data_IF_088873945249
#
_entry.id   IF_088873945249
#
_cell.length_a   1.000
_cell.length_b   1.000
_cell.length_c   1.000
_cell.angle_alpha   90.00
_cell.angle_beta   90.00
_cell.angle_gamma   90.00
#
_symmetry.space_group_name_H-M   'P 1'
#
loop_
_entity.id
_entity.type
_entity.pdbx_description
1 polymer ?
#
# COMPACT_ATOMS: atom_id res chain seq x y z
N UNK A 1 50.35 11.18 46.23
CA UNK A 1 49.18 10.68 45.71
C UNK A 1 49.72 10.33 44.76
N UNK A 2 49.78 9.21 44.63
CA UNK A 2 50.12 8.04 43.64
C UNK A 2 48.99 7.86 42.66
N UNK A 3 48.70 8.60 41.52
CA UNK A 3 48.05 8.26 40.44
C UNK A 3 48.41 6.79 39.75
N UNK A 4 47.47 5.71 40.18
CA UNK A 4 47.67 4.24 39.39
C UNK A 4 47.43 4.73 38.17
N UNK A 5 48.24 4.29 36.88
CA UNK A 5 48.34 4.54 35.51
C UNK A 5 47.30 3.58 35.35
N UNK A 6 46.48 3.22 34.42
CA UNK A 6 45.27 2.66 33.89
C UNK A 6 45.91 1.54 32.78
N UNK A 7 45.30 0.25 33.22
CA UNK A 7 46.32 -1.27 32.71
C UNK A 7 46.47 -0.61 31.25
N UNK A 8 46.93 -1.16 30.44
CA UNK A 8 46.67 -0.97 28.79
C UNK A 8 45.65 -2.33 28.45
N UNK A 9 45.10 -2.12 27.33
CA UNK A 9 44.01 -2.65 26.63
C UNK A 9 44.39 -4.40 26.41
N UNK A 10 45.60 -4.29 26.06
CA UNK A 10 46.40 -6.02 25.65
C UNK A 10 46.46 -6.35 26.88
N UNK A 11 46.69 -6.27 28.09
CA UNK A 11 47.14 -6.62 29.24
C UNK A 11 45.63 -7.16 29.70
N UNK A 12 44.41 -6.35 29.64
CA UNK A 12 43.24 -6.69 30.14
C UNK A 12 42.81 -7.99 29.27
N UNK A 13 43.40 -8.01 27.95
CA UNK A 13 42.14 -8.76 26.86
C UNK A 13 43.36 -10.14 27.25
N UNK A 14 44.79 -10.38 27.57
CA UNK A 14 45.32 -11.64 27.48
C UNK A 14 45.02 -12.28 29.13
N UNK A 15 44.80 -11.14 30.38
CA UNK A 15 44.04 -11.69 31.38
C UNK A 15 42.92 -12.16 31.36
N UNK A 16 42.00 -11.94 30.42
CA UNK A 16 41.04 -12.54 30.26
C UNK A 16 40.84 -13.66 29.78
N UNK A 17 41.73 -14.00 28.54
CA UNK A 17 41.91 -14.92 27.91
C UNK A 17 42.30 -16.37 28.90
N UNK A 18 43.50 -15.98 29.56
CA UNK A 18 43.71 -16.73 30.77
C UNK A 18 42.88 -17.64 31.63
N UNK A 19 41.54 -16.69 31.68
CA UNK A 19 40.15 -16.93 32.52
C UNK A 19 39.20 -18.06 31.43
N UNK A 20 39.09 -17.59 30.56
CA UNK A 20 37.95 -18.16 29.94
C UNK A 20 38.51 -19.00 28.43
N UNK A 21 39.85 -18.84 27.94
CA UNK A 21 40.27 -20.18 27.59
C UNK A 21 41.14 -21.03 27.86
N UNK A 22 41.76 -19.91 28.85
CA UNK A 22 42.79 -21.98 29.53
C UNK A 22 42.50 -21.86 30.84
N UNK A 23 41.15 -21.21 30.80
CA UNK A 23 40.46 -22.16 32.68
C UNK A 23 40.62 -22.19 33.55
N UNK A 24 41.72 -20.84 34.03
CA UNK A 24 42.31 -20.80 35.13
C UNK A 24 41.47 -19.98 36.02
N UNK A 25 41.51 -20.78 37.59
CA UNK A 25 40.51 -19.42 38.39
C UNK A 25 41.04 -18.00 38.32
N UNK A 26 39.75 -17.49 38.79
CA UNK A 26 40.03 -16.05 38.77
C UNK A 26 40.70 -15.46 39.72
N UNK A 27 40.72 -16.22 40.82
CA UNK A 27 41.66 -16.11 42.22
C UNK A 27 42.84 -16.14 42.31
N UNK A 28 43.18 -17.63 41.22
CA UNK A 28 44.75 -17.58 41.21
C UNK A 28 45.57 -16.31 39.68
N UNK A 29 44.78 -15.90 39.08
CA UNK A 29 44.94 -14.86 37.81
C UNK A 29 45.07 -13.98 38.48
N UNK A 30 44.39 -14.01 39.66
CA UNK A 30 44.40 -12.52 40.04
C UNK A 30 45.71 -12.45 41.37
N UNK A 31 46.17 -12.89 41.96
CA UNK A 31 47.28 -13.48 42.82
C UNK A 31 48.56 -13.11 42.01
N UNK A 32 48.51 -14.10 40.49
CA UNK A 32 49.57 -14.41 39.83
C UNK A 32 50.19 -12.19 39.04
N UNK A 33 49.22 -11.79 38.66
CA UNK A 33 49.38 -10.60 37.72
C UNK A 33 49.54 -9.19 38.41
N UNK A 34 48.76 -9.50 40.29
CA UNK A 34 48.76 -8.39 41.52
C UNK A 34 47.33 -7.40 40.43
N UNK A 35 46.15 -8.09 40.42
CA UNK A 35 45.26 -7.36 39.97
C UNK A 35 43.76 -7.85 40.91
N UNK A 36 42.75 -6.98 41.39
CA UNK A 36 42.40 -6.84 42.65
C UNK A 36 40.84 -8.13 41.74
N UNK A 37 40.71 -8.83 42.06
CA UNK A 37 39.64 -9.92 41.65
C UNK A 37 38.28 -9.59 41.34
N UNK A 38 37.90 -8.04 41.49
CA UNK A 38 36.91 -7.23 41.43
C UNK A 38 37.33 -7.08 39.59
N UNK A 39 38.17 -6.31 39.48
CA UNK A 39 38.84 -5.58 38.21
C UNK A 39 38.75 -6.75 37.28
N UNK A 40 39.29 -7.70 37.79
CA UNK A 40 38.60 -9.20 36.63
C UNK A 40 37.33 -9.65 36.44
N UNK A 41 36.76 -9.49 37.27
CA UNK A 41 35.50 -10.03 36.84
C UNK A 41 35.00 -8.70 36.12
N UNK A 42 35.06 -7.70 36.24
CA UNK A 42 34.81 -6.34 35.12
C UNK A 42 35.58 -6.68 34.03
N UNK A 43 36.21 -7.06 33.50
CA UNK A 43 37.10 -7.17 31.82
C UNK A 43 36.37 -8.15 31.65
N UNK A 44 36.22 -9.34 32.36
CA UNK A 44 35.58 -10.55 31.70
C UNK A 44 34.47 -10.25 31.33
N UNK A 45 33.70 -9.38 31.97
CA UNK A 45 32.44 -8.83 31.42
C UNK A 45 32.39 -8.09 30.40
N UNK A 46 33.89 -7.26 30.15
CA UNK A 46 34.17 -6.30 29.40
C UNK A 46 35.07 -6.63 27.50
N UNK A 47 35.48 -8.05 27.79
CA UNK A 47 36.60 -8.87 26.80
C UNK A 47 36.01 -10.27 26.78
N UNK A 48 35.02 -11.34 27.47
CA UNK A 48 34.95 -12.21 27.45
C UNK A 48 34.61 -12.54 25.99
N UNK A 49 33.63 -11.64 25.00
CA UNK A 49 33.75 -12.12 24.09
C UNK A 49 35.03 -11.43 23.08
N UNK A 50 34.88 -11.79 22.15
CA UNK A 50 36.39 -10.97 20.98
C UNK A 50 35.80 -9.74 20.37
N UNK A 51 36.27 -8.63 20.30
CA UNK A 51 35.97 -7.18 19.52
C UNK A 51 35.16 -7.77 18.55
N UNK A 52 35.75 -8.68 17.31
CA UNK A 52 35.41 -9.52 15.99
C UNK A 52 33.99 -9.98 16.13
N UNK A 53 34.03 -10.90 17.52
CA UNK A 53 32.31 -11.49 17.37
C UNK A 53 31.50 -10.26 18.05
N UNK A 54 31.22 -9.04 19.00
CA UNK A 54 31.05 -8.19 19.15
C UNK A 54 30.61 -7.60 18.28
N UNK A 55 31.25 -6.85 17.23
CA UNK A 55 31.39 -6.23 15.69
C UNK A 55 30.33 -7.07 15.06
N UNK A 56 29.73 -8.35 14.87
CA UNK A 56 28.88 -9.65 14.19
C UNK A 56 27.97 -9.17 14.77
N UNK A 57 27.96 -9.84 15.87
CA UNK A 57 26.71 -9.62 16.53
C UNK A 57 26.27 -8.27 16.29
N UNK A 58 26.34 -7.12 16.53
CA UNK A 58 26.20 -5.60 16.32
C UNK A 58 25.46 -5.67 15.00
N UNK A 59 26.19 -6.28 13.80
CA UNK A 59 25.75 -5.96 12.76
C UNK A 59 24.45 -7.22 12.16
N UNK A 60 24.67 -8.08 12.46
CA UNK A 60 23.59 -9.41 12.69
C UNK A 60 22.06 -8.97 12.91
N UNK A 61 22.65 -8.18 14.33
CA UNK A 61 20.78 -7.46 15.07
C UNK A 61 20.53 -6.37 14.32
N UNK A 62 22.08 -5.08 13.50
CA UNK A 62 21.13 -4.43 12.81
C UNK A 62 20.12 -4.60 11.11
N UNK A 63 20.89 -5.82 10.71
CA UNK A 63 20.35 -6.59 9.46
C UNK A 63 18.78 -7.45 10.27
N UNK A 64 18.70 -8.04 11.16
CA UNK A 64 17.72 -8.65 11.57
C UNK A 64 16.75 -7.48 11.85
N UNK A 65 16.67 -6.39 12.35
CA UNK A 65 15.85 -5.15 12.84
C UNK A 65 15.43 -4.79 10.89
N UNK A 66 16.56 -4.75 10.72
CA UNK A 66 15.83 -4.17 9.31
C UNK A 66 15.19 -5.35 8.01
N UNK A 67 15.68 -6.82 8.20
CA UNK A 67 14.54 -7.54 8.15
C UNK A 67 13.37 -7.55 8.44
N UNK A 68 13.54 -7.73 9.59
CA UNK A 68 11.68 -7.35 10.53
C UNK A 68 11.16 -6.25 10.03
N UNK A 69 11.70 -5.24 10.08
CA UNK A 69 11.02 -3.69 9.44
C UNK A 69 10.35 -4.56 7.70
N UNK A 70 11.37 -4.64 7.32
CA UNK A 70 10.80 -5.60 5.93
C UNK A 70 9.65 -6.15 5.94
N UNK A 71 9.89 -7.47 6.69
CA UNK A 71 9.14 -8.92 6.60
C UNK A 71 7.30 -7.86 7.29
N UNK A 72 7.58 -6.92 7.94
CA UNK A 72 6.34 -6.19 8.76
C UNK A 72 6.00 -5.22 7.67
N UNK A 73 6.52 -4.85 6.83
CA UNK A 73 5.83 -3.87 5.75
C UNK A 73 5.16 -4.73 4.07
N UNK A 74 5.87 -5.76 4.46
CA UNK A 74 5.51 -6.84 3.12
C UNK A 74 3.82 -7.57 3.79
N UNK A 75 4.07 -8.00 5.04
CA UNK A 75 2.82 -8.76 5.58
C UNK A 75 1.60 -7.69 5.22
N UNK A 76 1.60 -6.27 6.22
CA UNK A 76 0.28 -5.67 5.74
C UNK A 76 0.33 -5.33 4.32
N UNK A 77 1.06 -4.98 2.79
CA UNK A 77 0.88 -4.99 1.73
C UNK A 77 -0.02 -6.32 1.09
N UNK A 78 0.49 -7.19 1.77
CA UNK A 78 -0.40 -8.73 1.39
C UNK A 78 -1.61 -8.88 2.03
N UNK A 79 -2.01 -8.64 3.14
CA UNK A 79 -3.33 -8.23 3.65
C UNK A 79 -4.27 -7.44 3.32
N UNK A 80 -3.77 -6.16 2.46
CA UNK A 80 -4.40 -5.42 2.16
C UNK A 80 -5.21 -6.22 0.64
N UNK A 81 -4.19 -6.67 -0.21
CA UNK A 81 -4.03 -7.30 -1.29
C UNK A 81 -5.21 -8.54 -0.86
N UNK A 82 -5.34 -9.66 0.02
CA UNK A 82 -6.38 -10.37 0.39
C UNK A 82 -7.78 -9.67 0.57
N UNK A 83 -7.80 -8.68 0.82
CA UNK A 83 -9.11 -7.54 1.85
C UNK A 83 -9.59 -6.74 0.00
N UNK A 84 -8.92 -6.37 -0.50
CA UNK A 84 -9.46 -6.11 -1.75
C UNK A 84 -9.21 -6.87 -2.98
N UNK A 85 -8.99 -8.32 -2.77
CA UNK A 85 -8.92 -9.16 -3.65
C UNK A 85 -10.61 -9.94 -3.17
N UNK A 86 -10.56 -10.09 -1.84
CA UNK A 86 -12.73 -10.39 -1.18
C UNK A 86 -13.46 -9.54 -1.34
N UNK A 87 -12.87 -8.88 -1.63
CA UNK A 87 -14.10 -7.50 -2.29
C UNK A 87 -14.44 -7.48 -3.02
N UNK A 88 -13.46 -7.37 -4.28
CA UNK A 88 -14.13 -7.66 -5.67
C UNK A 88 -14.43 -9.12 -5.76
N UNK A 89 -14.33 -10.18 -5.26
CA UNK A 89 -14.67 -11.70 -5.63
C UNK A 89 -15.76 -11.63 -5.35
N UNK A 90 -16.38 -11.29 -3.96
CA UNK A 90 -17.97 -11.20 -3.61
C UNK A 90 -18.71 -10.16 -4.44
N UNK A 91 -18.24 -9.24 -5.57
CA UNK A 91 -19.10 -9.10 -6.38
C UNK A 91 -18.57 -9.30 -7.84
N UNK A 92 -17.97 -9.84 -8.17
CA UNK A 92 -17.75 -10.88 -8.81
C UNK A 92 -18.74 -12.10 -8.58
N UNK A 93 -18.48 -12.57 -7.14
CA UNK A 93 -19.65 -14.08 -7.43
C UNK A 93 -21.09 -13.72 -7.57
N UNK A 94 -22.00 -12.67 -7.86
CA UNK A 94 -23.09 -12.41 -8.17
C UNK A 94 -23.46 -12.83 -9.48
N UNK A 95 -22.94 -14.17 -10.20
CA UNK A 95 -23.31 -14.33 -11.29
C UNK A 95 -23.80 -15.86 -11.31
N UNK A 96 -24.25 -16.47 -10.26
CA UNK A 96 -24.93 -17.86 -10.39
C UNK A 96 -25.88 -17.49 -8.82
N UNK A 97 -27.30 -17.20 -8.46
CA UNK A 97 -28.19 -18.01 -8.32
C UNK A 97 -29.66 -16.87 -8.94
N UNK A 98 -30.89 -17.85 -9.13
CA UNK A 98 -31.67 -17.26 -9.71
C UNK A 98 -32.85 -16.69 -9.05
N UNK A 99 -33.92 -15.68 -9.69
CA UNK A 99 -35.13 -15.42 -9.25
C UNK A 99 -35.29 -15.49 -7.44
N UNK A 100 -34.92 -14.15 -6.84
CA UNK A 100 -36.59 -13.55 -6.45
C UNK A 100 -35.99 -11.85 -6.04
N UNK A 101 -36.55 -11.13 -7.07
CA UNK A 101 -36.91 -9.66 -6.41
C UNK A 101 -36.79 -9.37 -4.62
N UNK A 102 -35.47 -9.50 -4.16
CA UNK A 102 -35.19 -9.01 -2.82
C UNK A 102 -34.24 -7.92 -1.98
N UNK A 103 -35.42 -6.92 -2.29
CA UNK A 103 -34.99 -5.69 -1.84
C UNK A 103 -33.75 -5.75 -0.34
N UNK A 104 -32.93 -6.31 -0.65
CA UNK A 104 -31.82 -6.33 1.06
C UNK A 104 -31.80 -5.27 1.42
N UNK A 105 -31.74 -4.92 3.01
CA UNK A 105 -30.85 -3.68 3.05
C UNK A 105 -29.67 -3.52 3.39
N UNK A 106 -29.11 -3.07 2.55
CA UNK A 106 -27.38 -2.78 2.79
C UNK A 106 -26.86 -2.95 3.75
N UNK A 107 -26.05 -3.49 4.56
CA UNK A 107 -25.52 -3.73 5.98
C UNK A 107 -24.50 -2.92 5.89
N UNK A 108 -24.82 -1.64 6.53
CA UNK A 108 -23.93 -0.64 6.95
C UNK A 108 -22.73 -1.01 7.91
N UNK A 109 -22.00 -1.64 6.40
CA UNK A 109 -20.49 -2.44 6.59
C UNK A 109 -19.54 -1.08 6.67
N UNK A 110 -19.61 0.35 6.99
CA UNK A 110 -18.40 0.99 7.11
C UNK A 110 -16.97 0.07 7.89
N UNK A 111 -16.57 -0.39 6.21
CA UNK A 111 -15.15 -0.76 6.90
C UNK A 111 -13.94 -0.55 7.12
N UNK A 112 -13.54 0.32 8.30
CA UNK A 112 -12.25 1.52 8.28
C UNK A 112 -11.34 0.50 8.57
N UNK A 113 -9.90 0.45 7.46
CA UNK A 113 -8.91 -0.30 7.64
C UNK A 113 -7.80 1.14 6.97
N UNK A 114 -6.64 0.99 8.15
CA UNK A 114 -5.60 1.54 8.24
C UNK A 114 -4.65 0.77 7.20
N UNK A 115 -4.41 1.35 5.73
CA UNK A 115 -3.35 0.62 4.98
C UNK A 115 -1.60 1.43 5.55
N UNK A 116 -0.92 0.70 5.69
CA UNK A 116 0.63 1.17 6.55
C UNK A 116 0.65 2.09 7.12
N UNK A 117 -0.52 2.34 8.33
CA UNK A 117 -0.64 2.96 9.38
C UNK A 117 -0.85 4.59 8.43
N UNK A 118 -0.98 4.71 7.26
CA UNK A 118 -1.24 6.21 6.71
C UNK A 118 -2.48 6.76 5.95
N UNK A 119 -2.75 5.52 5.38
CA UNK A 119 -4.44 5.78 4.44
C UNK A 119 -5.95 4.71 5.38
N UNK A 120 -6.51 5.48 5.08
CA UNK A 120 -7.97 4.76 5.21
C UNK A 120 -8.71 4.39 4.32
N UNK A 121 -8.68 3.27 3.92
CA UNK A 121 -9.77 3.11 2.92
C UNK A 121 -11.00 2.80 3.71
N UNK A 122 -11.81 3.88 3.76
CA UNK A 122 -13.14 3.88 3.47
C UNK A 122 -13.95 3.57 2.59
N UNK A 123 -14.73 2.00 2.32
CA UNK A 123 -15.10 1.24 1.26
C UNK A 123 -16.71 2.44 1.22
N UNK A 124 -17.04 3.30 0.40
CA UNK A 124 -18.75 3.07 0.45
C UNK A 124 -19.30 2.65 -0.66
N UNK A 125 -20.35 1.59 -0.71
CA UNK A 125 -20.69 0.76 -1.08
C UNK A 125 -21.46 1.50 -2.36
N UNK A 126 -21.19 1.55 -3.58
CA UNK A 126 -21.68 2.35 -4.93
C UNK A 126 -22.64 1.14 -5.33
N UNK A 127 -24.15 2.01 -5.37
CA UNK A 127 -25.19 1.13 -6.26
C UNK A 127 -24.96 0.65 -7.09
N UNK A 128 -24.56 -1.01 -7.08
CA UNK A 128 -24.62 -2.05 -7.97
C UNK A 128 -25.97 -1.96 -8.96
N UNK A 129 -26.20 -1.91 -10.07
CA UNK A 129 -27.27 -1.60 -10.61
C UNK A 129 -27.19 -2.08 -12.40
N UNK A 130 -27.94 -3.20 -12.65
CA UNK A 130 -27.57 -4.30 -14.05
C UNK A 130 -28.79 -3.47 -14.41
N UNK A 131 -28.33 -2.30 -15.30
CA UNK A 131 -29.49 -2.28 -16.17
C UNK A 131 -29.44 -3.10 -17.32
N UNK A 132 -30.33 -4.05 -17.39
CA UNK A 132 -30.83 -5.18 -18.79
C UNK A 132 -31.78 -4.19 -19.50
N UNK A 133 -30.76 -3.07 -20.67
CA UNK A 133 -31.78 -3.08 -21.59
C UNK A 133 -31.60 -4.20 -23.03
N UNK A 134 -32.65 -3.99 -23.36
CA UNK A 134 -32.68 -5.77 -24.46
C UNK A 134 -31.46 -5.55 -24.93
N UNK A 135 -30.72 -5.84 -25.69
CA UNK A 135 -30.11 -5.72 -27.22
C UNK A 135 -28.36 -5.65 -26.69
N UNK A 136 -28.01 -5.91 -25.67
CA UNK A 136 -26.52 -5.47 -25.66
C UNK A 136 -26.16 -6.45 -24.54
N UNK A 137 -25.51 -7.26 -24.70
CA UNK A 137 -24.93 -8.33 -23.79
C UNK A 137 -23.71 -8.34 -23.11
N UNK A 138 -23.00 -7.52 -23.91
CA UNK A 138 -21.56 -7.90 -23.86
C UNK A 138 -20.93 -6.32 -23.59
N UNK A 139 -21.63 -4.99 -24.06
CA UNK A 139 -21.43 -3.94 -23.58
C UNK A 139 -22.61 -3.44 -22.99
N UNK A 140 -21.95 -2.16 -22.52
CA UNK A 140 -23.10 -0.69 -21.89
C UNK A 140 -23.14 0.20 -22.54
N UNK A 141 -24.51 0.71 -22.30
CA UNK A 141 -24.34 2.17 -23.14
C UNK A 141 -23.11 2.94 -22.86
N UNK A 142 -23.27 4.17 -24.65
CA UNK A 142 -22.14 4.51 -24.76
C UNK A 142 -22.15 5.84 -24.07
N UNK A 143 -23.03 6.07 -23.46
CA UNK A 143 -23.65 7.58 -23.09
C UNK A 143 -23.08 7.70 -21.39
N UNK A 144 -22.30 6.46 -21.17
CA UNK A 144 -21.85 6.48 -19.83
C UNK A 144 -22.07 6.69 -18.44
N UNK A 145 -23.60 6.77 -18.89
CA UNK A 145 -24.78 6.68 -17.82
C UNK A 145 -24.10 5.62 -16.39
N UNK A 146 -24.44 4.06 -16.81
CA UNK A 146 -23.42 3.38 -15.78
C UNK A 146 -22.39 4.01 -15.23
N UNK A 147 -21.32 4.12 -15.82
CA UNK A 147 -20.17 4.71 -14.97
C UNK A 147 -20.30 5.13 -14.15
N UNK A 148 -20.85 6.62 -14.67
CA UNK A 148 -21.44 8.18 -13.84
C UNK A 148 -22.15 7.66 -12.59
N UNK A 149 -22.81 6.58 -12.83
CA UNK A 149 -23.60 6.55 -11.55
C UNK A 149 -22.75 5.55 -10.33
N UNK A 150 -21.73 4.83 -11.28
CA UNK A 150 -20.83 3.93 -10.40
C UNK A 150 -20.03 4.58 -9.75
N UNK A 151 -19.79 6.01 -10.43
CA UNK A 151 -18.66 7.35 -9.54
C UNK A 151 -19.57 8.18 -8.69
N UNK A 152 -20.63 7.71 -8.11
CA UNK A 152 -21.25 8.44 -7.29
C UNK A 152 -20.74 8.66 -6.05
N UNK A 153 -20.78 10.00 -6.13
CA UNK A 153 -19.86 10.19 -4.63
C UNK A 153 -20.65 10.55 -3.88
N UNK A 154 -21.71 11.02 -4.10
CA UNK A 154 -22.91 11.31 -3.28
C UNK A 154 -22.66 10.19 -1.95
N UNK A 155 -22.45 8.87 -2.38
CA UNK A 155 -22.64 8.02 -1.05
C UNK A 155 -20.94 7.75 -0.14
N UNK A 156 -20.11 8.39 -0.72
CA UNK A 156 -18.90 8.73 0.27
C UNK A 156 -19.29 10.24 0.71
N UNK A 157 -20.07 11.02 1.06
CA UNK A 157 -20.26 12.66 1.31
C UNK A 157 -19.07 13.41 0.77
N UNK A 158 -18.69 12.86 -0.85
CA UNK A 158 -17.74 13.88 -1.36
C UNK A 158 -18.17 14.60 -2.27
N UNK A 159 -18.13 15.57 -2.60
CA UNK A 159 -17.94 16.39 -4.02
C UNK A 159 -16.65 16.32 -4.85
N UNK A 160 -17.06 16.11 -6.29
CA UNK A 160 -16.09 16.14 -7.30
C UNK A 160 -14.67 16.72 -7.29
N UNK A 161 -14.54 18.23 -6.43
CA UNK A 161 -13.25 18.62 -6.17
C UNK A 161 -12.46 18.00 -5.10
N UNK A 162 -13.20 17.39 -4.22
CA UNK A 162 -12.63 16.56 -2.88
C UNK A 162 -11.63 15.19 -3.47
N UNK A 163 -12.26 15.10 -5.02
CA UNK A 163 -11.33 13.85 -5.15
C UNK A 163 -10.41 14.24 -6.29
N UNK A 164 -8.90 14.26 -5.90
CA UNK A 164 -7.53 14.23 -6.78
C UNK A 164 -7.03 13.63 -7.99
N UNK A 165 -7.18 12.47 -7.68
CA UNK A 165 -7.51 11.19 -8.49
C UNK A 165 -7.72 10.20 -9.29
N UNK A 166 -7.99 9.58 -10.11
CA UNK A 166 -8.71 8.49 -10.34
C UNK A 166 -8.11 7.64 -11.19
N UNK A 167 -7.82 6.46 -10.85
CA UNK A 167 -7.28 5.18 -11.72
C UNK A 167 -8.62 4.29 -12.07
N UNK A 168 -8.61 5.01 -13.45
CA UNK A 168 -9.54 4.29 -14.60
C UNK A 168 -9.45 3.10 -14.88
N UNK A 169 -11.24 2.69 -15.16
CA UNK A 169 -11.11 1.51 -15.83
C UNK A 169 -9.87 0.79 -17.20
N UNK A 170 -10.68 1.84 -18.02
CA UNK A 170 -9.45 2.12 -19.52
C UNK A 170 -9.11 0.45 -19.85
N UNK A 171 -9.88 0.09 -20.79
CA UNK A 171 -9.24 -1.69 -21.21
C UNK A 171 -9.24 -1.16 -22.23
N UNK A 172 -8.55 -0.29 -22.92
CA UNK A 172 -8.82 0.05 -24.19
C UNK A 172 -9.34 -0.48 -25.33
N UNK A 173 -11.44 -0.46 -24.91
CA UNK A 173 -12.18 -0.63 -25.89
C UNK A 173 -12.65 1.01 -26.03
N UNK A 174 -13.14 0.78 -27.29
CA UNK A 174 -13.47 1.46 -28.05
C UNK A 174 -15.11 2.31 -27.68
N UNK A 175 -15.89 1.28 -27.51
CA UNK A 175 -17.12 1.86 -26.75
C UNK A 175 -16.79 2.13 -24.89
N UNK A 176 -15.90 1.29 -24.07
CA UNK A 176 -15.55 1.54 -22.85
C UNK A 176 -15.26 2.51 -22.16
N UNK A 177 -13.98 2.82 -23.19
CA UNK A 177 -13.27 3.92 -22.92
C UNK A 177 -13.85 5.29 -22.94
N UNK A 178 -14.52 5.20 -24.08
CA UNK A 178 -15.48 6.66 -24.53
C UNK A 178 -16.33 6.60 -23.46
N UNK A 179 -17.59 5.21 -23.15
CA UNK A 179 -18.42 5.92 -22.13
C UNK A 179 -17.57 6.12 -20.62
N UNK A 180 -16.73 5.06 -20.39
CA UNK A 180 -16.00 6.02 -19.26
C UNK A 180 -15.50 7.74 -19.33
N UNK A 181 -14.70 8.41 -20.27
CA UNK A 181 -14.44 9.34 -20.70
C UNK A 181 -15.85 10.38 -20.21
N UNK A 182 -17.17 9.76 -21.05
CA UNK A 182 -18.12 10.83 -21.08
C UNK A 182 -18.41 10.88 -19.47
N UNK A 183 -18.75 10.09 -18.52
CA UNK A 183 -18.78 9.89 -17.26
C UNK A 183 -18.22 10.64 -16.58
N UNK A 184 -16.51 10.57 -16.53
CA UNK A 184 -15.70 11.81 -16.04
C UNK A 184 -15.57 13.46 -16.58
N UNK A 185 -16.16 13.46 -17.19
CA UNK A 185 -16.42 14.85 -18.19
C UNK A 185 -17.66 14.89 -17.50
N UNK A 186 -18.65 14.40 -17.38
CA UNK A 186 -20.00 14.32 -16.49
C UNK A 186 -19.99 15.00 -14.89
N UNK A 187 -19.21 14.18 -14.64
CA UNK A 187 -18.92 14.62 -13.25
C UNK A 187 -17.78 15.31 -12.51
N UNK A 188 -16.53 15.80 -13.26
CA UNK A 188 -15.93 16.06 -12.88
C UNK A 188 -15.44 17.76 -13.82
N UNK A 189 -16.23 17.65 -15.02
CA UNK A 189 -16.19 18.83 -16.09
C UNK A 189 -15.20 18.95 -16.84
N UNK A 190 -14.86 19.80 -17.54
CA UNK A 190 -13.74 20.28 -18.03
C UNK A 190 -12.91 20.94 -17.76
N UNK A 191 -11.62 20.79 -17.70
CA UNK A 191 -11.07 21.56 -16.98
C UNK A 191 -9.70 21.12 -16.03
N UNK A 192 -9.30 19.73 -16.27
CA UNK A 192 -8.49 19.04 -15.60
C UNK A 192 -8.12 18.74 -14.15
N UNK A 193 -9.47 18.68 -13.49
CA UNK A 193 -9.88 19.25 -12.09
C UNK A 193 -9.39 17.61 -11.81
N UNK A 194 -9.40 16.14 -12.12
CA UNK A 194 -9.24 14.91 -11.43
C UNK A 194 -7.81 14.41 -12.37
N UNK A 195 -7.03 14.22 -11.71
CA UNK A 195 -5.76 13.54 -12.44
C UNK A 195 -5.55 12.28 -12.39
N UNK A 196 -6.06 11.67 -13.89
CA UNK A 196 -6.44 10.61 -14.45
C UNK A 196 -5.52 9.80 -15.23
N UNK A 197 -5.36 8.32 -14.47
CA UNK A 197 -4.17 7.22 -15.13
C UNK A 197 -5.25 5.57 -15.12
N UNK A 198 -4.51 4.84 -15.92
CA UNK A 198 -4.86 3.60 -15.81
C UNK A 198 -3.62 2.44 -15.57
N UNK A 199 -3.52 1.62 -14.62
CA UNK A 199 -2.44 0.78 -14.26
C UNK A 199 -2.96 -0.15 -15.07
N UNK A 200 -3.47 -0.73 -15.63
CA UNK A 200 -3.76 -1.64 -17.06
C UNK A 200 -3.07 -1.35 -17.79
N UNK A 201 -2.57 -0.30 -17.89
CA UNK A 201 -1.55 0.37 -19.53
C UNK A 201 -0.32 -0.26 -18.87
N UNK A 202 0.11 -0.28 -17.58
CA UNK A 202 1.48 -1.08 -16.93
C UNK A 202 0.99 -2.68 -17.23
N UNK A 203 0.10 -3.13 -17.19
CA UNK A 203 -0.06 -4.36 -16.16
C UNK A 203 -0.90 -5.49 -17.03
N UNK A 204 -1.21 -5.13 -17.76
CA UNK A 204 -1.95 -5.62 -18.35
C UNK A 204 -3.51 -5.90 -17.89
N UNK A 205 -4.50 -6.26 -18.58
CA UNK A 205 -5.92 -6.22 -17.96
C UNK A 205 -6.07 -7.94 -16.85
N UNK A 206 -5.60 -7.79 -15.78
CA UNK A 206 -5.90 -8.82 -14.49
C UNK A 206 -7.20 -9.71 -14.54
N UNK A 207 -8.45 -9.45 -15.37
CA UNK A 207 -9.41 -9.54 -14.92
C UNK A 207 -9.74 -9.58 -13.44
N UNK A 208 -10.36 -10.35 -13.00
CA UNK A 208 -10.77 -10.53 -11.67
C UNK A 208 -10.04 -9.90 -10.71
N UNK A 209 -7.94 -9.68 -11.00
CA UNK A 209 -7.44 -9.24 -10.37
C UNK A 209 -7.25 -7.79 -10.01
N UNK A 210 -7.89 -7.30 -11.15
CA UNK A 210 -7.60 -5.77 -11.61
C UNK A 210 -8.31 -5.01 -11.07
N UNK A 211 -9.29 -5.04 -10.35
CA UNK A 211 -9.86 -4.28 -9.35
C UNK A 211 -8.98 -3.89 -8.54
N UNK A 212 -8.52 -5.08 -7.54
CA UNK A 212 -7.89 -5.22 -6.33
C UNK A 212 -6.14 -4.59 -6.46
N UNK A 213 -5.42 -4.66 -7.68
CA UNK A 213 -4.64 -3.97 -8.63
C UNK A 213 -4.85 -2.88 -8.51
N UNK A 214 -5.43 -2.23 -9.33
CA UNK A 214 -5.73 -0.79 -9.61
C UNK A 214 -5.97 -0.25 -7.88
N UNK A 215 -6.72 -0.53 -6.70
CA UNK A 215 -7.31 -0.34 -5.59
C UNK A 215 -5.63 0.05 -4.47
N UNK A 216 -4.76 -0.96 -4.81
CA UNK A 216 -3.37 -0.94 -4.27
C UNK A 216 -2.27 0.47 -4.94
N UNK A 217 -2.35 0.40 -5.85
CA UNK A 217 -1.84 1.47 -6.64
C UNK A 217 -2.06 2.98 -6.33
N UNK A 218 -3.97 2.78 -5.81
CA UNK A 218 -4.05 4.16 -5.58
C UNK A 218 -3.88 4.38 -4.43
N UNK A 219 -3.61 2.97 -3.34
CA UNK A 219 -3.64 3.41 -1.88
C UNK A 219 -1.85 3.76 -2.04
N UNK A 220 -1.16 3.46 -2.81
CA UNK A 220 0.42 3.87 -2.85
C UNK A 220 0.48 5.31 -3.84
N UNK A 221 -0.29 5.76 -4.37
CA UNK A 221 -0.84 7.20 -4.66
C UNK A 221 -0.58 8.21 -3.40
N UNK A 222 -2.15 7.64 -2.65
CA UNK A 222 -2.13 8.51 -1.68
C UNK A 222 -1.02 8.21 -0.70
N UNK A 223 -0.53 7.13 -0.81
CA UNK A 223 0.57 6.82 0.64
C UNK A 223 2.09 7.99 0.10
N UNK A 224 2.72 7.50 -1.59
CA UNK A 224 3.90 8.46 -1.78
C UNK A 224 3.16 9.71 -2.14
N UNK A 225 2.17 10.28 -2.38
CA UNK A 225 2.04 11.51 -2.92
C UNK A 225 2.45 11.90 -4.43
N UNK A 226 2.34 10.65 -5.10
CA UNK A 226 2.89 10.24 -6.65
C UNK A 226 1.61 9.86 -7.27
N UNK A 227 1.05 10.65 -8.86
CA UNK A 227 -0.04 9.66 -9.28
C UNK A 227 1.07 9.18 -10.51
N UNK A 228 0.84 7.82 -10.33
CA UNK A 228 1.23 6.87 -11.61
C UNK A 228 0.81 7.01 -12.75
N UNK A 229 1.88 7.13 -13.91
CA UNK A 229 1.96 7.26 -15.37
C UNK A 229 1.30 6.60 -15.90
N UNK A 230 0.06 6.84 -16.92
CA UNK A 230 -0.67 5.59 -18.15
C UNK A 230 0.82 5.47 -19.04
N UNK A 231 0.92 4.12 -19.33
CA UNK A 231 1.83 3.65 -20.34
C UNK A 231 1.45 3.62 -21.55
N UNK A 232 2.00 3.62 -22.68
CA UNK A 232 1.77 3.80 -23.87
C UNK A 232 0.32 4.82 -24.83
N UNK A 233 0.21 5.89 -23.47
CA UNK A 233 -1.32 6.54 -23.79
C UNK A 233 -0.29 8.08 -24.81
N UNK A 234 0.06 7.51 -26.29
CA UNK A 234 0.28 8.28 -26.99
C UNK A 234 -0.44 9.08 -27.80
N UNK A 235 -1.50 8.73 -28.61
CA UNK A 235 -3.23 9.29 -28.85
C UNK A 235 -4.51 9.21 -28.52
N UNK A 236 -4.48 10.14 -27.52
CA UNK A 236 -5.83 10.20 -26.14
C UNK A 236 -6.81 10.41 -27.52
N UNK A 237 -8.56 9.98 -27.05
CA UNK A 237 -9.69 9.95 -27.75
C UNK A 237 -10.10 11.58 -27.59
N UNK A 238 -10.40 12.31 -28.59
CA UNK A 238 -10.96 13.35 -28.57
C UNK A 238 -11.64 13.82 -27.40
N UNK A 239 -12.58 13.24 -26.91
CA UNK A 239 -13.61 12.19 -25.74
C UNK A 239 -12.30 13.29 -24.39
N UNK A 240 -11.10 12.95 -24.27
CA UNK A 240 -10.40 13.52 -23.30
C UNK A 240 -9.85 14.95 -23.68
N UNK A 241 -10.29 15.56 -24.73
CA UNK A 241 -9.49 16.98 -24.41
C UNK A 241 -10.49 17.67 -23.00
N UNK A 242 -9.58 18.38 -22.31
CA UNK A 242 -9.75 19.02 -21.13
C UNK A 242 -9.19 18.42 -20.12
N UNK A 243 -9.62 16.65 -20.22
CA UNK A 243 -8.89 15.96 -19.38
C UNK A 243 -7.64 15.94 -18.86
N UNK A 244 -7.45 15.38 -17.49
CA UNK A 244 -6.10 15.61 -17.05
C UNK A 244 -5.23 14.34 -16.61
N UNK A 245 -5.41 13.66 -18.54
CA UNK A 245 -4.79 12.56 -18.37
C UNK A 245 -2.97 12.30 -18.18
N UNK A 246 -2.58 11.24 -17.31
CA UNK A 246 -0.87 10.90 -17.23
C UNK A 246 -0.81 10.67 -18.23
N UNK A 247 -0.57 10.53 -18.99
CA UNK A 247 0.66 10.31 -20.31
C UNK A 247 1.74 10.60 -19.97
N UNK A 248 2.62 8.84 -19.80
CA UNK A 248 3.88 8.85 -19.90
C UNK A 248 5.02 9.14 -18.41
N UNK A 249 4.85 10.58 -17.65
CA UNK A 249 5.35 10.37 -16.36
C UNK A 249 4.16 10.38 -15.31
N UNK A 250 5.18 9.80 -14.24
CA UNK A 250 4.38 10.01 -12.81
C UNK A 250 4.59 11.70 -12.11
N UNK A 251 3.21 11.73 -11.41
CA UNK A 251 3.45 13.39 -11.38
C UNK A 251 3.08 13.45 -9.55
N UNK A 252 4.38 13.72 -8.91
CA UNK A 252 4.06 14.40 -7.23
C UNK A 252 3.27 15.29 -7.46
N UNK A 253 1.95 15.09 -6.54
CA UNK A 253 0.84 16.02 -5.99
C UNK A 253 0.58 15.59 -4.41
N UNK A 254 -0.52 16.86 -4.13
CA UNK A 254 -1.12 16.42 -2.85
C UNK A 254 -2.14 15.90 -3.40
N UNK A 255 -2.52 14.38 -2.46
CA UNK A 255 -3.91 13.62 -2.42
C UNK A 255 -4.49 13.36 -1.43
N UNK A 256 -5.39 13.14 -0.97
CA UNK A 256 -6.17 13.44 0.01
C UNK A 256 -7.61 12.03 -0.44
N UNK A 257 -7.94 12.18 -1.50
CA UNK A 257 -8.88 10.58 -2.10
C UNK A 257 -8.92 10.49 -3.40
N UNK A 258 -8.65 9.61 -3.61
CA UNK A 258 -8.63 8.62 -4.94
C UNK A 258 -9.90 7.72 -5.04
N UNK A 259 -9.97 7.63 -6.48
CA UNK A 259 -10.95 7.18 -7.14
C UNK A 259 -10.57 5.70 -7.78
N UNK A 260 -11.36 4.46 -7.69
CA UNK A 260 -10.99 3.53 -8.71
C UNK A 260 -11.89 2.96 -9.03
N UNK A 261 -11.70 2.90 -11.19
CA UNK A 261 -12.71 2.35 -11.90
C UNK A 261 -12.78 0.77 -11.80
N UNK A 262 -13.65 -0.47 -11.66
CA UNK A 262 -14.06 -1.52 -11.89
C UNK A 262 -14.89 -1.76 -12.76
N UNK A 263 -15.01 -1.52 -14.58
CA UNK A 263 -16.21 -2.03 -15.32
C UNK A 263 -16.41 -3.13 -15.74
N UNK A 264 -16.91 -4.34 -15.88
CA UNK A 264 -17.40 -5.42 -16.03
C UNK A 264 -18.01 -5.59 -17.85
N UNK A 265 -17.85 -6.42 -17.91
CA UNK A 265 -18.78 -6.61 -18.86
C UNK A 265 -20.17 -6.98 -18.97
N UNK A 266 -21.59 -6.62 -19.52
CA UNK A 266 -22.53 -6.85 -19.45
C UNK A 266 -23.21 -5.80 -18.22
N UNK A 267 -22.28 -4.71 -18.50
CA UNK A 267 -22.64 -2.97 -17.61
C UNK A 267 -22.72 -3.20 -16.04
N UNK A 268 -21.94 -4.25 -15.51
CA UNK A 268 -21.26 -4.80 -14.32
C UNK A 268 -20.35 -3.47 -13.44
N UNK A 269 -20.44 -2.19 -13.36
CA UNK A 269 -19.67 -1.15 -13.05
C UNK A 269 -19.83 -0.84 -11.47
N UNK A 270 -18.56 -1.30 -11.21
CA UNK A 270 -18.25 -0.59 -9.60
C UNK A 270 -17.21 0.70 -9.11
N UNK A 271 -17.24 1.74 -8.33
CA UNK A 271 -16.01 2.36 -8.23
C UNK A 271 -15.52 2.48 -6.16
N UNK A 272 -14.39 2.60 -6.38
CA UNK A 272 -14.20 2.70 -4.70
C UNK A 272 -13.32 3.97 -4.55
N UNK A 273 -13.82 4.29 -3.53
CA UNK A 273 -13.02 5.55 -2.87
C UNK A 273 -12.14 5.75 -1.49
N UNK A 274 -10.76 5.94 -1.79
CA UNK A 274 -10.27 5.78 -0.75
C UNK A 274 -9.57 7.08 -0.81
N UNK A 275 -9.58 7.41 0.78
CA UNK A 275 -8.87 8.02 1.30
C UNK A 275 -7.53 7.99 2.24
N UNK A 276 -6.98 9.54 2.22
CA UNK A 276 -5.69 9.47 3.33
C UNK A 276 -6.02 9.43 4.57
N UNK A 277 -5.19 8.44 5.33
CA UNK A 277 -5.41 9.08 7.25
C UNK A 277 -4.53 9.88 7.64
N UNK A 278 -5.19 10.89 8.33
CA UNK A 278 -4.60 11.55 8.96
C UNK A 278 -5.76 11.08 10.49
N UNK A 279 -4.29 11.75 11.40
CA UNK A 279 -3.91 11.18 12.89
C UNK A 279 -5.07 12.19 13.43
N UNK A 280 -6.29 11.62 14.10
CA UNK A 280 -7.64 13.00 14.92
C UNK A 280 -8.96 13.28 13.73
N UNK A 281 -9.07 12.82 12.55
CA UNK A 281 -10.24 12.38 11.81
C UNK A 281 -11.20 11.58 12.60
N UNK A 282 -11.89 12.14 13.70
CA UNK A 282 -13.22 10.96 14.25
C UNK A 282 -14.32 10.99 13.02
#
# INVERSE_FOLDING_TARGET
MTSKQPYPEEFKIEAVKQITERGHRVADVSARIGVSQHSLYKWIKAYAVPASERQLQTSQAEELRRLKAELKRVTEERDILKKAAAYFAKQSGCLQLHRDVLQLPAPSFISSWAIAGRVRATTFPTAQRCLEKPGRFTSGPEDGDGARRAMALAQAGLAPEQVQYLNAHATSTYVGDRGELAAVRSLFGTGGAVATSSTKAATGHLLGAAGAVAAIFAALALRDQVVPATRNLVQPDALAVGLDLEAGSARPMPLQHALVNGFGFGGVNASLVLGRWAPGAS
#
